data_IF_765249535901
#
_entry.id   IF_765249535901
#
_cell.length_a   1.000
_cell.length_b   1.000
_cell.length_c   1.000
_cell.angle_alpha   90.00
_cell.angle_beta   90.00
_cell.angle_gamma   90.00
#
_symmetry.space_group_name_H-M   'P 1'
#
loop_
_entity.id
_entity.type
_entity.pdbx_description
1 polymer ?
#
# COMPACT_ATOMS: atom_id res chain seq x y z
N UNK A 1 -9.13 15.81 -3.21
CA UNK A 1 -8.32 16.92 -4.58
C UNK A 1 -9.48 17.81 -5.57
N UNK A 2 -10.85 16.92 -5.60
CA UNK A 2 -12.03 17.27 -6.02
C UNK A 2 -12.61 18.20 -5.83
N UNK A 3 -12.84 19.05 -4.66
CA UNK A 3 -13.91 19.44 -3.85
C UNK A 3 -13.27 21.21 -4.25
N UNK A 4 -12.12 21.57 -3.93
CA UNK A 4 -11.30 22.71 -4.26
C UNK A 4 -11.31 22.94 -5.61
N UNK A 5 -11.98 22.53 -6.19
CA UNK A 5 -11.63 22.52 -8.40
C UNK A 5 -13.09 23.59 -8.28
N UNK A 6 -14.25 22.99 -7.66
CA UNK A 6 -16.00 23.13 -7.19
C UNK A 6 -16.31 24.32 -7.01
N UNK A 7 -15.50 25.14 -6.42
CA UNK A 7 -15.61 26.58 -5.81
C UNK A 7 -14.88 27.32 -6.38
N UNK A 8 -14.28 27.36 -7.64
CA UNK A 8 -14.03 28.68 -8.80
C UNK A 8 -15.65 28.94 -9.41
N UNK A 9 -15.38 30.52 -8.88
CA UNK A 9 -16.25 30.97 -9.78
C UNK A 9 -16.63 30.76 -11.33
N UNK A 10 -18.01 30.23 -11.87
CA UNK A 10 -18.04 30.37 -13.42
C UNK A 10 -19.27 31.79 -13.64
N UNK A 11 -18.41 32.55 -14.60
CA UNK A 11 -19.52 33.67 -14.74
C UNK A 11 -20.23 33.51 -15.69
N UNK A 12 -21.82 33.98 -15.34
CA UNK A 12 -23.40 33.84 -16.13
C UNK A 12 -23.73 32.49 -17.10
N UNK A 13 -22.62 31.74 -15.80
CA UNK A 13 -23.28 29.96 -15.85
C UNK A 13 -24.72 29.58 -16.02
N UNK A 14 -25.67 30.49 -15.27
CA UNK A 14 -27.06 30.46 -15.04
C UNK A 14 -27.96 31.78 -16.58
N UNK A 15 -27.36 32.10 -16.62
CA UNK A 15 -27.53 33.26 -17.83
C UNK A 15 -26.73 34.44 -17.71
N UNK A 16 -26.55 35.50 -18.81
CA UNK A 16 -26.41 36.85 -18.17
C UNK A 16 -26.63 37.32 -17.13
N UNK A 17 -25.20 37.97 -16.67
CA UNK A 17 -25.61 38.60 -15.15
C UNK A 17 -25.75 37.46 -14.41
N UNK A 18 -25.78 35.95 -14.36
CA UNK A 18 -26.09 35.17 -13.50
C UNK A 18 -25.11 34.12 -13.51
N UNK A 19 -24.07 34.36 -12.84
CA UNK A 19 -23.12 33.58 -12.04
C UNK A 19 -23.35 32.36 -11.17
N UNK A 20 -22.18 31.00 -11.25
CA UNK A 20 -22.46 30.55 -10.25
C UNK A 20 -22.78 30.74 -9.30
N UNK A 21 -23.59 29.85 -8.41
CA UNK A 21 -24.04 30.53 -6.62
C UNK A 21 -23.45 29.50 -5.83
N UNK A 22 -23.69 28.11 -6.62
CA UNK A 22 -22.89 26.60 -6.13
C UNK A 22 -22.80 25.52 -6.38
N UNK A 23 -22.50 24.47 -6.20
CA UNK A 23 -22.25 23.36 -6.77
C UNK A 23 -23.01 22.10 -5.66
N UNK A 24 -22.89 21.02 -6.36
CA UNK A 24 -23.58 20.13 -5.56
C UNK A 24 -22.67 19.32 -5.29
N UNK A 25 -22.43 18.22 -4.62
CA UNK A 25 -21.09 17.11 -4.37
C UNK A 25 -22.61 15.87 -3.87
N UNK A 26 -22.47 14.76 -4.68
CA UNK A 26 -23.33 13.41 -4.61
C UNK A 26 -22.30 12.70 -4.04
N UNK A 27 -22.57 12.32 -2.47
CA UNK A 27 -21.81 11.11 -1.84
C UNK A 27 -22.63 9.99 -2.31
N UNK A 28 -21.71 9.17 -2.56
CA UNK A 28 -22.19 7.78 -2.90
C UNK A 28 -21.23 7.28 -2.09
N UNK A 29 -22.32 6.08 -0.92
CA UNK A 29 -21.36 5.22 -0.01
C UNK A 29 -20.90 5.78 1.19
N UNK A 30 -21.57 6.78 1.43
CA UNK A 30 -21.96 7.71 2.81
C UNK A 30 -19.78 7.87 3.10
N UNK A 31 -19.35 8.31 1.81
CA UNK A 31 -18.07 8.80 2.41
C UNK A 31 -18.07 10.08 3.40
N UNK A 32 -18.71 10.84 2.90
CA UNK A 32 -18.45 12.37 3.72
C UNK A 32 -19.11 11.70 5.43
N UNK A 33 -19.77 11.04 5.93
CA UNK A 33 -20.05 10.44 7.04
C UNK A 33 -18.30 9.66 7.75
N UNK A 34 -18.16 8.61 6.99
CA UNK A 34 -17.09 7.49 7.14
C UNK A 34 -15.90 8.82 7.47
N UNK A 35 -15.88 10.23 6.52
CA UNK A 35 -14.33 11.09 6.81
C UNK A 35 -14.74 11.52 7.94
N UNK A 36 -16.33 12.28 7.71
CA UNK A 36 -16.29 13.14 9.17
C UNK A 36 -15.92 12.19 11.11
N UNK A 37 -15.85 10.66 10.83
CA UNK A 37 -15.76 9.91 11.83
C UNK A 37 -14.82 10.27 12.25
N UNK A 38 -13.81 10.84 13.11
CA UNK A 38 -12.58 10.42 13.65
C UNK A 38 -11.87 9.53 14.27
N UNK A 39 -12.43 8.32 12.96
CA UNK A 39 -12.47 6.86 13.27
C UNK A 39 -10.26 6.80 13.04
N UNK A 40 -9.82 5.98 14.26
CA UNK A 40 -8.54 5.59 13.97
C UNK A 40 -9.00 4.34 12.50
N UNK A 41 -8.24 4.42 11.43
CA UNK A 41 -8.16 4.02 10.35
C UNK A 41 -8.58 2.08 10.80
N UNK A 42 -9.45 1.46 10.74
CA UNK A 42 -9.94 0.34 11.02
C UNK A 42 -8.73 -0.43 9.75
N UNK A 43 -7.28 -1.16 10.38
CA UNK A 43 -7.04 -1.74 9.53
C UNK A 43 -7.46 -3.06 8.96
N UNK A 44 -8.69 -2.57 8.33
CA UNK A 44 -9.21 -4.05 6.87
C UNK A 44 -8.28 -4.73 6.62
N UNK A 45 -7.94 -5.93 7.09
CA UNK A 45 -6.92 -6.70 6.35
C UNK A 45 -7.31 -7.37 5.21
N UNK A 46 -7.00 -6.64 3.76
CA UNK A 46 -7.20 -7.20 2.64
C UNK A 46 -6.34 -8.19 2.14
N UNK A 47 -7.11 -9.27 2.13
CA UNK A 47 -6.65 -10.59 1.60
C UNK A 47 -5.77 -10.68 1.36
N UNK A 48 -5.03 -10.89 0.90
CA UNK A 48 -3.19 -11.08 0.81
C UNK A 48 -3.93 -11.66 -1.12
N UNK A 49 -3.35 -10.82 -2.16
CA UNK A 49 -3.76 -11.01 -3.53
C UNK A 49 -2.64 -12.37 -4.17
N UNK A 50 -3.60 -12.72 -4.83
CA UNK A 50 -2.84 -14.64 -5.50
C UNK A 50 -1.62 -14.00 -5.94
N UNK A 51 -1.00 -13.28 -6.58
CA UNK A 51 0.00 -12.90 -6.53
C UNK A 51 1.73 -12.80 -5.61
N UNK A 52 0.66 -12.04 -4.76
CA UNK A 52 1.59 -11.55 -3.28
C UNK A 52 1.54 -13.35 -2.68
N UNK A 53 0.33 -13.95 -2.48
CA UNK A 53 0.59 -15.18 -2.19
C UNK A 53 1.38 -16.58 -2.97
N UNK A 54 1.58 -16.05 -3.95
CA UNK A 54 2.47 -16.79 -4.32
C UNK A 54 3.82 -16.24 -4.65
N UNK A 55 4.56 -15.12 -4.69
CA UNK A 55 6.03 -14.67 -3.92
C UNK A 55 6.18 -14.97 -2.54
N UNK A 56 5.27 -15.22 -1.54
CA UNK A 56 5.10 -15.13 -0.20
C UNK A 56 5.79 -16.97 -0.26
N UNK A 57 4.95 -17.68 -1.12
CA UNK A 57 5.17 -19.35 -0.68
C UNK A 57 6.74 -19.56 -1.63
N UNK A 58 6.89 -18.62 -3.31
CA UNK A 58 8.37 -18.90 -3.26
C UNK A 58 9.75 -18.51 -2.24
N UNK A 59 9.41 -17.15 -1.76
CA UNK A 59 9.86 -16.69 -0.85
C UNK A 59 10.49 -17.65 0.86
N UNK A 60 9.18 -18.51 0.79
CA UNK A 60 9.04 -19.37 1.98
C UNK A 60 9.77 -21.20 1.51
N UNK A 61 9.60 -21.29 0.43
CA UNK A 61 10.12 -22.56 -0.43
C UNK A 61 11.90 -21.98 0.02
N UNK A 62 12.16 -21.05 -0.71
CA UNK A 62 13.78 -20.84 -1.03
C UNK A 62 14.34 -20.48 0.74
N UNK A 63 13.68 -19.82 1.66
CA UNK A 63 14.43 -20.13 3.01
C UNK A 63 14.57 -21.30 3.39
N UNK A 64 13.13 -22.41 3.21
CA UNK A 64 13.43 -24.00 3.44
C UNK A 64 14.25 -24.45 3.18
N UNK A 65 14.95 -24.51 1.66
CA UNK A 65 15.87 -24.94 0.90
C UNK A 65 17.18 -24.83 1.73
N UNK A 66 17.33 -23.11 1.71
CA UNK A 66 18.52 -22.74 2.63
C UNK A 66 19.09 -23.44 3.74
N UNK A 67 18.30 -23.41 4.57
CA UNK A 67 17.52 -24.42 5.74
C UNK A 67 18.23 -25.83 5.53
N UNK A 68 17.34 -26.22 4.94
CA UNK A 68 17.80 -27.70 4.32
C UNK A 68 19.08 -28.17 4.28
N UNK A 69 20.18 -27.12 3.52
CA UNK A 69 21.50 -27.03 3.33
C UNK A 69 22.23 -26.96 3.95
N UNK A 70 21.68 -26.07 4.95
CA UNK A 70 22.86 -26.02 6.15
C UNK A 70 23.02 -26.98 7.00
N UNK A 71 21.42 -27.74 7.61
CA UNK A 71 21.69 -29.10 8.04
C UNK A 71 22.65 -30.26 7.91
N UNK A 72 22.77 -29.81 6.12
CA UNK A 72 23.53 -31.21 5.30
C UNK A 72 25.06 -30.75 5.56
N UNK A 73 25.58 -30.55 6.58
CA UNK A 73 26.94 -29.92 6.78
C UNK A 73 28.12 -30.32 5.79
N UNK A 74 27.68 -31.46 4.68
CA UNK A 74 28.53 -31.44 3.70
C UNK A 74 28.16 -31.14 2.37
N UNK A 75 26.83 -30.18 2.46
CA UNK A 75 26.51 -29.51 1.32
C UNK A 75 26.84 -27.93 1.60
N UNK A 76 27.32 -27.58 3.12
CA UNK A 76 27.41 -26.16 2.98
C UNK A 76 28.47 -25.13 2.65
N UNK A 77 27.85 -25.36 0.62
CA UNK A 77 28.82 -24.38 -0.14
C UNK A 77 27.69 -23.09 -0.31
N UNK A 78 28.33 -22.02 0.43
CA UNK A 78 27.28 -20.57 -0.59
C UNK A 78 27.22 -20.88 -2.03
N UNK A 79 25.82 -20.93 -2.46
CA UNK A 79 25.90 -21.40 -3.99
C UNK A 79 26.36 -19.54 -4.81
N UNK A 80 27.92 -19.45 -4.29
CA UNK A 80 28.15 -18.32 -5.06
C UNK A 80 28.26 -18.41 -6.93
N UNK A 81 28.19 -19.38 -7.17
CA UNK A 81 27.95 -20.22 -8.62
C UNK A 81 26.74 -20.36 -8.98
N UNK A 82 26.30 -20.03 -9.94
CA UNK A 82 24.92 -21.05 -10.74
C UNK A 82 25.09 -22.13 -11.19
N UNK A 83 24.11 -22.95 -10.44
CA UNK A 83 24.20 -24.02 -10.81
C UNK A 83 24.10 -24.64 -12.25
N UNK A 84 24.71 -25.80 -13.18
CA UNK A 84 24.69 -26.07 -14.71
C UNK A 84 22.87 -26.90 -14.60
N UNK A 85 22.48 -27.06 -13.60
CA UNK A 85 21.13 -27.66 -13.97
C UNK A 85 20.22 -26.84 -13.60
N UNK A 86 18.61 -27.02 -13.63
CA UNK A 86 17.75 -26.07 -13.22
C UNK A 86 16.98 -26.71 -12.49
N UNK A 87 15.72 -25.96 -11.44
CA UNK A 87 14.79 -26.68 -10.49
C UNK A 87 14.12 -27.91 -11.33
N UNK A 88 14.13 -28.75 -12.44
CA UNK A 88 13.32 -29.68 -12.49
C UNK A 88 14.33 -30.63 -12.37
N UNK A 89 15.74 -30.51 -12.01
CA UNK A 89 16.57 -31.65 -11.97
C UNK A 89 17.32 -31.60 -10.50
N UNK A 90 17.55 -30.17 -10.05
CA UNK A 90 17.97 -30.57 -8.44
C UNK A 90 17.55 -29.51 -7.76
N UNK A 91 18.16 -29.80 -6.28
CA UNK A 91 17.29 -28.50 -5.35
C UNK A 91 18.15 -27.71 -5.24
N UNK A 92 19.71 -27.72 -5.88
CA UNK A 92 20.51 -26.42 -5.93
C UNK A 92 19.56 -25.32 -7.36
N UNK A 93 19.32 -25.76 -8.58
CA UNK A 93 18.81 -25.33 -9.57
C UNK A 93 17.28 -25.11 -9.14
N UNK A 94 16.93 -25.47 -8.13
CA UNK A 94 15.44 -25.30 -8.08
C UNK A 94 15.51 -23.63 -6.79
N UNK A 95 16.26 -23.27 -5.86
CA UNK A 95 16.96 -22.64 -5.21
C UNK A 95 17.16 -21.63 -5.71
N UNK A 96 18.23 -21.74 -6.64
CA UNK A 96 18.89 -20.93 -8.24
C UNK A 96 17.61 -19.71 -8.88
N UNK A 97 16.51 -21.44 -9.55
CA UNK A 97 15.62 -20.39 -10.19
C UNK A 97 14.38 -19.63 -9.48
N UNK A 98 13.97 -20.11 -8.10
CA UNK A 98 13.35 -19.58 -7.55
C UNK A 98 14.08 -17.97 -6.90
N UNK A 99 15.59 -18.24 -6.48
CA UNK A 99 15.72 -16.58 -6.43
C UNK A 99 16.04 -15.65 -7.15
N UNK A 100 16.39 -16.26 -8.32
CA UNK A 100 16.22 -15.55 -9.95
C UNK A 100 14.81 -14.87 -9.73
N UNK A 101 13.85 -15.99 -10.02
CA UNK A 101 12.10 -15.35 -9.90
C UNK A 101 12.25 -14.01 -9.46
N UNK A 102 12.57 -14.12 -7.98
CA UNK A 102 12.32 -13.00 -6.77
C UNK A 102 12.92 -11.82 -6.87
N UNK A 103 13.67 -12.03 -7.26
CA UNK A 103 15.07 -10.88 -7.98
C UNK A 103 14.32 -10.23 -9.14
N UNK A 104 13.76 -11.06 -9.62
CA UNK A 104 13.25 -10.46 -11.25
C UNK A 104 11.91 -9.66 -11.08
N UNK A 105 11.23 -10.40 -10.23
CA UNK A 105 9.90 -9.48 -9.44
C UNK A 105 10.27 -8.20 -9.13
N UNK A 106 11.51 -8.34 -8.14
CA UNK A 106 11.52 -7.07 -7.20
C UNK A 106 12.35 -5.97 -8.17
N UNK A 107 13.36 -6.19 -8.82
CA UNK A 107 14.02 -5.55 -10.02
C UNK A 107 12.86 -4.69 -11.03
N UNK A 108 11.60 -5.09 -11.34
CA UNK A 108 10.57 -5.02 -12.19
C UNK A 108 9.74 -3.88 -11.13
N UNK A 109 9.30 -3.60 -10.13
CA UNK A 109 8.97 -2.91 -9.29
C UNK A 109 9.28 -1.29 -9.39
N UNK A 110 8.23 -0.63 -9.64
CA UNK A 110 8.17 1.46 -10.19
C UNK A 110 8.99 1.70 -9.04
N UNK A 111 10.09 2.50 -9.06
CA UNK A 111 10.57 2.91 -7.66
C UNK A 111 9.80 4.15 -7.80
N UNK A 112 9.14 4.82 -8.60
CA UNK A 112 8.22 5.92 -8.29
C UNK A 112 6.68 5.67 -8.21
N UNK A 113 6.40 4.52 -7.89
CA UNK A 113 5.31 4.12 -7.59
C UNK A 113 4.70 4.79 -6.39
N UNK A 114 3.96 5.39 -5.73
CA UNK A 114 3.75 5.78 -4.70
C UNK A 114 3.61 4.66 -3.30
N UNK A 115 2.73 3.19 -3.91
CA UNK A 115 3.16 2.52 -2.75
C UNK A 115 4.55 1.63 -2.39
N UNK A 116 5.32 1.47 -3.88
CA UNK A 116 6.87 0.90 -3.69
C UNK A 116 7.67 2.18 -2.91
N UNK A 117 7.62 3.61 -2.98
CA UNK A 117 8.41 4.45 -2.36
C UNK A 117 8.67 4.52 -1.13
N UNK A 118 7.88 4.02 -0.47
CA UNK A 118 7.90 3.90 1.38
C UNK A 118 8.85 2.33 1.68
N UNK A 119 9.08 2.07 0.40
CA UNK A 119 9.80 0.55 0.52
C UNK A 119 11.31 0.75 -0.40
N UNK A 120 11.70 1.71 -0.79
CA UNK A 120 12.84 2.22 -1.70
C UNK A 120 13.94 1.21 -0.92
N UNK A 121 14.34 1.73 0.13
CA UNK A 121 15.49 0.80 0.78
C UNK A 121 15.57 -0.62 0.48
N UNK A 122 14.30 -1.27 1.04
CA UNK A 122 14.32 -3.00 0.67
C UNK A 122 14.40 -3.42 -1.12
N UNK A 123 13.69 -2.41 -1.78
CA UNK A 123 13.74 -2.63 -3.09
C UNK A 123 15.24 -2.39 -3.75
N UNK A 124 15.73 -1.44 -3.53
CA UNK A 124 17.33 -0.88 -3.92
C UNK A 124 18.60 -2.35 -3.49
N UNK A 125 18.07 -2.82 -1.87
CA UNK A 125 18.51 -4.04 -1.69
C UNK A 125 18.88 -5.61 -1.87
N UNK A 126 17.45 -5.58 -2.30
CA UNK A 126 17.21 -6.98 -3.20
C UNK A 126 17.17 -7.18 -4.40
N UNK A 127 17.54 -5.91 -5.06
CA UNK A 127 17.28 -5.42 -6.62
C UNK A 127 19.17 -6.16 -7.07
N UNK A 128 19.77 -5.77 -5.96
CA UNK A 128 21.26 -6.89 -5.81
C UNK A 128 20.83 -8.24 -5.94
N UNK A 129 21.32 -9.16 -6.15
CA UNK A 129 21.81 -10.39 -7.18
C UNK A 129 22.03 -10.95 -5.34
N UNK A 130 23.21 -10.36 -5.23
CA UNK A 130 23.64 -11.01 -3.81
C UNK A 130 23.42 -11.27 -3.04
N UNK A 131 22.18 -10.25 -2.07
CA UNK A 131 21.13 -10.40 -1.53
C UNK A 131 20.17 -11.68 -1.43
N UNK A 132 20.42 -12.62 -2.55
CA UNK A 132 19.58 -13.35 -2.65
C UNK A 132 20.46 -14.89 -2.76
N UNK A 133 21.83 -14.91 -3.19
CA UNK A 133 22.94 -15.92 -2.40
C UNK A 133 22.68 -16.75 -1.12
N UNK A 134 22.36 -16.07 -0.35
CA UNK A 134 22.33 -16.40 1.31
C UNK A 134 20.65 -15.79 1.96
N UNK A 135 19.99 -16.65 1.92
CA UNK A 135 18.35 -16.17 2.60
C UNK A 135 17.96 -16.42 3.91
N UNK A 136 18.76 -15.49 4.25
CA UNK A 136 17.90 -15.65 5.86
C UNK A 136 16.93 -15.52 6.33
N UNK A 137 16.82 -16.00 7.56
CA UNK A 137 15.28 -15.71 8.30
C UNK A 137 14.95 -14.33 8.74
N UNK A 138 15.90 -13.43 8.65
CA UNK A 138 15.84 -12.15 8.41
C UNK A 138 15.38 -11.49 7.52
N UNK A 139 16.07 -11.96 6.20
CA UNK A 139 16.07 -10.84 4.60
C UNK A 139 14.51 -11.65 4.38
N UNK A 140 14.25 -13.10 4.55
CA UNK A 140 12.85 -13.23 4.29
C UNK A 140 11.86 -12.63 4.91
N UNK A 141 12.15 -12.05 6.02
CA UNK A 141 11.08 -11.35 7.08
C UNK A 141 11.40 -9.93 6.33
N UNK A 142 12.15 -9.40 5.81
CA UNK A 142 12.48 -7.92 5.17
C UNK A 142 11.21 -8.41 3.50
N UNK A 143 11.61 -9.48 2.99
CA UNK A 143 10.90 -9.54 1.69
C UNK A 143 9.83 -10.03 1.99
N UNK A 144 8.56 -10.20 2.67
CA UNK A 144 7.91 -10.78 2.98
C UNK A 144 6.74 -9.49 3.52
N UNK A 145 7.02 -8.88 4.71
CA UNK A 145 6.96 -7.61 5.00
C UNK A 145 6.78 -6.21 4.36
N UNK A 146 7.46 -5.85 3.27
CA UNK A 146 7.89 -5.03 2.58
C UNK A 146 7.39 -5.03 1.34
N UNK A 147 8.27 -6.21 0.52
CA UNK A 147 7.92 -6.69 -0.79
C UNK A 147 7.00 -7.17 -1.70
N UNK A 148 6.51 -8.10 -1.02
CA UNK A 148 5.62 -9.00 -1.26
C UNK A 148 4.46 -8.87 -2.01
N UNK A 149 3.56 -7.79 -1.15
CA UNK A 149 2.41 -6.59 -1.77
C UNK A 149 2.57 -5.14 -3.02
N UNK A 150 3.70 -5.39 -2.87
CA UNK A 150 3.96 -4.44 -4.01
C UNK A 150 3.70 -4.75 -5.91
N UNK A 151 3.40 -3.72 -6.30
CA UNK A 151 2.78 -3.86 -7.44
C UNK A 151 4.19 -4.08 -8.65
N UNK A 152 4.57 -4.84 -9.22
CA UNK A 152 5.51 -5.10 -9.88
C UNK A 152 5.27 -5.06 -11.57
N UNK A 153 5.82 -4.34 -12.61
CA UNK A 153 6.15 -4.44 -13.99
C UNK A 153 6.57 -6.31 -14.21
N UNK A 154 6.65 -6.86 -13.45
CA UNK A 154 7.33 -8.35 -13.79
C UNK A 154 5.99 -9.34 -14.55
N UNK A 155 6.36 -9.83 -15.91
CA UNK A 155 5.55 -10.50 -16.36
C UNK A 155 5.62 -11.38 -17.06
N UNK A 156 5.27 -13.19 -16.76
CA UNK A 156 5.63 -14.50 -16.98
C UNK A 156 6.06 -14.93 -18.37
N UNK A 157 6.76 -14.87 -18.69
CA UNK A 157 6.92 -15.26 -20.77
C UNK A 157 5.33 -15.80 -20.65
N UNK A 158 5.35 -17.18 -19.72
CA UNK A 158 4.05 -18.01 -20.13
C UNK A 158 3.23 -17.47 -18.73
N UNK A 159 2.50 -16.42 -18.87
CA UNK A 159 1.54 -15.95 -18.30
C UNK A 159 0.06 -16.28 -19.19
N UNK A 160 -0.34 -17.46 -18.47
CA UNK A 160 -1.09 -18.78 -18.93
C UNK A 160 -2.53 -18.67 -18.36
N UNK A 161 -2.50 -16.97 -17.32
CA UNK A 161 -3.82 -16.80 -17.01
C UNK A 161 -4.05 -16.80 -15.20
N UNK A 162 -5.22 -16.50 -14.49
CA UNK A 162 -5.34 -16.89 -13.03
C UNK A 162 -5.71 -18.28 -12.99
N UNK A 163 -5.48 -19.47 -13.67
CA UNK A 163 -5.77 -20.39 -13.27
C UNK A 163 -4.40 -21.27 -13.31
N UNK A 164 -3.55 -20.97 -14.07
CA UNK A 164 -2.42 -21.15 -13.59
C UNK A 164 -1.22 -21.01 -12.74
N UNK A 165 -1.80 -19.28 -12.44
CA UNK A 165 -1.51 -18.97 -10.89
C UNK A 165 -2.15 -19.62 -9.68
N UNK A 166 -3.15 -20.23 -9.60
CA UNK A 166 -3.85 -21.11 -8.98
C UNK A 166 -3.06 -22.40 -8.69
N UNK A 167 -2.41 -23.01 -9.46
CA UNK A 167 -1.71 -24.15 -9.88
C UNK A 167 -0.82 -24.08 -9.33
N UNK A 168 0.07 -23.00 -10.02
CA UNK A 168 1.36 -22.09 -9.05
C UNK A 168 1.34 -22.63 -7.81
N UNK A 169 0.42 -21.86 -7.10
CA UNK A 169 0.51 -21.86 -5.41
C UNK A 169 -0.11 -22.83 -5.32
N UNK A 170 -0.80 -23.75 -5.59
CA UNK A 170 -1.15 -25.51 -5.11
C UNK A 170 -0.03 -26.09 -5.46
N UNK A 171 0.78 -25.89 -6.41
CA UNK A 171 2.33 -26.42 -6.19
C UNK A 171 3.40 -26.06 -5.58
N UNK A 172 3.63 -25.25 -5.13
CA UNK A 172 4.48 -24.08 -4.20
C UNK A 172 4.14 -24.90 -2.58
N UNK A 173 3.17 -24.88 -2.83
CA UNK A 173 2.46 -25.57 -1.20
C UNK A 173 2.46 -26.87 -0.80
N UNK A 174 2.62 -28.03 -1.96
CA UNK A 174 2.93 -28.97 -1.92
C UNK A 174 4.43 -29.03 -1.87
N UNK A 175 4.94 -28.07 -2.45
CA UNK A 175 6.82 -28.48 -2.53
C UNK A 175 7.32 -27.77 -1.28
N UNK A 176 6.46 -26.90 -0.32
CA UNK A 176 6.79 -26.60 1.04
C UNK A 176 6.22 -27.72 1.90
N UNK A 177 5.46 -28.42 1.78
CA UNK A 177 5.03 -29.42 2.87
C UNK A 177 6.23 -30.98 2.46
N UNK A 178 6.54 -31.39 1.48
CA UNK A 178 7.60 -32.08 0.98
C UNK A 178 8.96 -31.21 2.04
N UNK A 179 9.14 -30.13 1.92
CA UNK A 179 10.48 -29.75 2.58
C UNK A 179 10.14 -29.64 3.75
N UNK A 180 9.47 -29.38 4.48
CA UNK A 180 9.06 -29.07 5.85
C UNK A 180 8.43 -30.59 6.80
N UNK A 181 8.17 -31.63 6.28
CA UNK A 181 7.43 -32.46 6.47
C UNK A 181 6.20 -32.06 7.00
N UNK A 182 5.46 -31.41 6.76
CA UNK A 182 4.09 -31.06 6.87
C UNK A 182 2.62 -32.34 6.59
N UNK A 183 2.17 -31.92 7.79
CA UNK A 183 0.68 -32.91 7.53
C UNK A 183 -0.19 -32.84 6.50
N UNK A 184 -0.18 -31.52 5.76
CA UNK A 184 -0.81 -31.41 4.31
C UNK A 184 -0.46 -31.66 3.40
N UNK A 185 0.41 -32.49 3.23
CA UNK A 185 0.98 -33.30 1.86
C UNK A 185 -0.61 -33.84 1.36
N UNK A 186 -1.09 -34.84 1.61
CA UNK A 186 -2.36 -35.84 1.99
C UNK A 186 -3.20 -34.85 0.57
N UNK A 187 -3.86 -33.83 1.13
CA UNK A 187 -4.62 -32.87 0.61
C UNK A 187 -4.52 -32.28 -0.31
N UNK A 188 -3.05 -32.15 -0.66
CA UNK A 188 -2.53 -31.04 -1.63
C UNK A 188 -2.01 -31.79 -2.38
N UNK A 189 -2.15 -33.22 -2.46
CA UNK A 189 -1.79 -34.26 -3.54
C UNK A 189 -3.05 -34.98 -4.23
N UNK A 190 -4.27 -35.13 -3.24
CA UNK A 190 -5.28 -35.05 -4.26
C UNK A 190 -5.72 -34.71 -4.80
N UNK A 191 -5.73 -33.42 -4.58
CA UNK A 191 -6.03 -32.07 -5.36
C UNK A 191 -5.58 -32.09 -7.05
N UNK A 192 -4.16 -32.59 -6.87
CA UNK A 192 -3.31 -32.21 -8.04
C UNK A 192 -4.00 -33.93 -8.85
N UNK A 193 -4.00 -34.63 -8.30
CA UNK A 193 -4.65 -36.29 -8.91
C UNK A 193 -5.78 -35.34 -9.24
N UNK A 194 -6.78 -35.14 -8.77
CA UNK A 194 -8.07 -34.65 -9.45
C UNK A 194 -8.40 -34.05 -10.43
N UNK A 195 -6.85 -32.58 -10.85
CA UNK A 195 -6.38 -32.24 -11.82
C UNK A 195 -5.84 -32.85 -12.55
N UNK A 196 -4.91 -34.27 -12.57
CA UNK A 196 -4.49 -34.53 -13.51
C UNK A 196 -5.35 -35.67 -14.33
N UNK A 197 -6.52 -36.17 -13.63
CA UNK A 197 -7.49 -37.10 -13.40
C UNK A 197 -7.97 -36.26 -15.03
N UNK A 198 -8.93 -34.77 -14.30
CA UNK A 198 -9.64 -34.37 -15.25
C UNK A 198 -8.74 -33.98 -16.74
N UNK A 199 -7.65 -33.62 -16.50
CA UNK A 199 -7.18 -33.57 -17.72
C UNK A 199 -7.11 -34.56 -18.64
N UNK A 200 -6.97 -35.71 -18.78
CA UNK A 200 -6.95 -37.34 -18.94
C UNK A 200 -8.35 -37.23 -18.97
N UNK A 201 -9.39 -37.41 -19.66
CA UNK A 201 -10.40 -36.79 -19.47
C UNK A 201 -10.90 -36.18 -21.08
N UNK A 202 -9.84 -35.11 -21.20
CA UNK A 202 -9.47 -34.16 -22.62
C UNK A 202 -8.55 -35.18 -23.64
N UNK A 203 -8.10 -36.12 -23.73
CA UNK A 203 -6.74 -36.45 -24.16
C UNK A 203 -7.06 -35.86 -25.97
N UNK A 204 -8.67 -35.51 -26.48
CA UNK A 204 -9.16 -34.66 -27.43
C UNK A 204 -7.99 -33.66 -28.06
N UNK A 205 -7.55 -32.81 -27.09
CA UNK A 205 -6.95 -31.94 -27.40
C UNK A 205 -5.46 -32.36 -27.27
N UNK A 206 -4.62 -32.22 -28.36
CA UNK A 206 -3.15 -32.29 -28.51
C UNK A 206 -2.39 -31.94 -27.79
N UNK A 207 -2.42 -30.57 -26.75
CA UNK A 207 -0.83 -30.24 -26.46
C UNK A 207 -1.44 -31.16 -25.13
N UNK A 208 -2.26 -31.37 -24.24
CA UNK A 208 -2.86 -32.57 -22.99
C UNK A 208 -2.35 -33.85 -23.35
N UNK A 209 -2.78 -34.73 -24.49
CA UNK A 209 -2.07 -35.59 -25.14
C UNK A 209 -0.35 -35.60 -25.35
N UNK A 210 0.29 -34.49 -25.52
CA UNK A 210 1.70 -34.74 -25.44
C UNK A 210 2.13 -34.67 -24.22
N UNK A 211 1.14 -34.85 -22.81
CA UNK A 211 1.91 -34.94 -21.78
C UNK A 211 0.81 -35.97 -20.93
N UNK A 212 0.09 -36.89 -21.67
CA UNK A 212 0.06 -38.02 -21.09
C UNK A 212 0.43 -39.11 -20.38
N UNK A 213 1.78 -39.11 -20.82
CA UNK A 213 2.21 -40.23 -19.53
C UNK A 213 2.74 -39.68 -18.54
N UNK A 214 3.05 -38.28 -18.32
CA UNK A 214 3.40 -37.87 -17.45
C UNK A 214 1.87 -37.59 -16.53
N UNK A 215 0.86 -37.11 -17.07
CA UNK A 215 -0.53 -37.55 -16.15
C UNK A 215 -0.88 -38.46 -15.77
N UNK A 216 -0.84 -39.40 -16.34
CA UNK A 216 -1.29 -41.19 -15.91
C UNK A 216 -0.69 -41.34 -14.75
N UNK A 217 0.91 -40.40 -14.61
CA UNK A 217 2.06 -40.86 -13.85
C UNK A 217 1.35 -39.92 -12.62
N UNK A 218 1.24 -38.85 -12.57
CA UNK A 218 0.64 -38.33 -11.69
C UNK A 218 -0.41 -38.47 -10.95
N UNK A 219 -1.45 -38.58 -12.03
CA UNK A 219 -2.85 -39.35 -11.31
C UNK A 219 -2.65 -40.94 -10.59
N UNK A 220 -1.62 -41.35 -10.83
CA UNK A 220 -1.32 -42.88 -9.91
C UNK A 220 -0.79 -42.73 -8.38
N UNK A 221 -1.07 -43.34 -7.50
CA UNK A 221 -0.10 -42.89 -6.36
C UNK A 221 0.94 -43.85 -6.07
N UNK A 222 1.53 -44.17 -7.25
CA UNK A 222 3.28 -44.44 -7.37
C UNK A 222 4.02 -43.49 -6.88
N UNK A 223 3.48 -42.67 -8.05
CA UNK A 223 4.49 -41.27 -8.25
C UNK A 223 4.97 -40.59 -6.99
N UNK A 224 3.80 -40.74 -6.06
CA UNK A 224 3.95 -39.87 -4.81
C UNK A 224 4.56 -40.40 -3.50
N UNK A 225 5.11 -41.89 -3.92
CA UNK A 225 6.20 -42.30 -3.04
C UNK A 225 7.51 -41.56 -2.94
N UNK A 226 7.87 -41.14 -2.28
CA UNK A 226 8.99 -40.13 -2.10
C UNK A 226 9.34 -39.70 -3.15
N UNK A 227 8.37 -39.02 -3.70
CA UNK A 227 8.64 -37.74 -4.24
C UNK A 227 9.12 -36.65 -4.04
N UNK A 228 10.07 -35.88 -4.97
CA UNK A 228 11.15 -35.00 -5.00
C UNK A 228 10.97 -33.87 -5.66
N UNK A 229 11.70 -32.74 -4.79
CA UNK A 229 11.51 -31.18 -5.18
C UNK A 229 10.84 -30.99 -6.49
N UNK A 230 12.14 -31.21 -7.40
CA UNK A 230 12.56 -31.41 -8.71
C UNK A 230 11.55 -32.13 -9.42
N UNK A 231 11.09 -33.67 -9.51
CA UNK A 231 9.71 -34.35 -9.94
C UNK A 231 8.23 -32.82 -9.51
N UNK A 232 8.20 -32.36 -8.51
CA UNK A 232 7.00 -31.38 -7.99
C UNK A 232 7.23 -30.38 -9.35
N UNK A 233 8.42 -29.72 -9.27
CA UNK A 233 8.84 -28.35 -10.44
C UNK A 233 8.54 -28.97 -11.74
N UNK A 234 8.95 -30.03 -11.97
CA UNK A 234 8.56 -30.40 -13.41
C UNK A 234 7.43 -30.81 -13.93
N UNK A 235 6.44 -31.40 -12.84
CA UNK A 235 5.19 -31.22 -12.84
C UNK A 235 4.53 -29.98 -12.71
N UNK A 236 4.65 -28.70 -12.13
CA UNK A 236 4.18 -27.56 -12.00
C UNK A 236 4.72 -27.06 -13.12
N UNK A 237 6.27 -27.11 -13.92
CA UNK A 237 6.40 -26.19 -15.12
C UNK A 237 5.39 -26.87 -16.15
N UNK A 238 5.18 -27.94 -16.53
CA UNK A 238 4.52 -28.83 -17.75
C UNK A 238 2.84 -28.51 -17.47
N UNK A 239 2.04 -29.14 -16.73
CA UNK A 239 0.62 -28.77 -16.05
C UNK A 239 0.28 -27.25 -15.43
N UNK A 240 1.26 -26.52 -15.81
CA UNK A 240 0.01 -25.18 -14.97
C UNK A 240 -0.52 -24.19 -16.33
N UNK A 241 0.12 -24.91 -17.74
CA UNK A 241 -0.08 -24.07 -18.74
C UNK A 241 -1.69 -24.87 -19.19
N UNK A 242 -1.72 -26.31 -18.91
CA UNK A 242 -2.61 -27.34 -19.26
C UNK A 242 -4.29 -26.60 -18.39
N UNK A 243 -3.93 -26.31 -17.40
CA UNK A 243 -5.09 -26.35 -16.28
C UNK A 243 -6.16 -25.30 -16.68
N UNK A 244 -5.82 -24.43 -17.75
CA UNK A 244 -6.98 -23.46 -18.19
C UNK A 244 -7.51 -24.17 -19.24
N UNK A 245 -7.12 -25.59 -19.88
CA UNK A 245 -8.37 -26.07 -20.53
C UNK A 245 -9.06 -27.09 -20.06
N UNK A 246 -9.50 -27.33 -18.57
CA UNK A 246 -10.44 -27.72 -17.83
C UNK A 246 -11.36 -26.74 -17.96
N UNK A 247 -12.14 -27.54 -18.86
CA UNK A 247 -13.58 -26.69 -19.16
C UNK A 247 -14.45 -25.98 -18.13
N UNK A 248 -14.69 -24.82 -18.05
CA UNK A 248 -15.30 -24.14 -17.05
C UNK A 248 -16.53 -24.44 -16.24
N UNK A 249 -17.30 -25.34 -16.58
CA UNK A 249 -18.82 -25.88 -17.07
C UNK A 249 -19.32 -26.24 -15.70
N UNK A 250 -18.29 -26.38 -14.90
CA UNK A 250 -18.71 -25.96 -13.17
C UNK A 250 -18.60 -24.87 -12.59
N UNK A 251 -18.45 -23.68 -12.93
CA UNK A 251 -18.52 -22.44 -12.08
C UNK A 251 -20.27 -21.90 -12.22
N UNK A 252 -20.67 -22.17 -11.40
CA UNK A 252 -22.10 -21.42 -10.53
C UNK A 252 -22.16 -19.99 -11.46
N UNK A 253 -22.27 -19.72 -12.11
CA UNK A 253 -22.10 -18.00 -12.81
C UNK A 253 -22.71 -16.94 -11.44
N UNK A 254 -22.08 -16.58 -10.68
CA UNK A 254 -22.99 -15.95 -9.86
C UNK A 254 -22.76 -14.51 -10.07
N UNK A 255 -24.45 -14.72 -10.57
CA UNK A 255 -25.16 -13.07 -10.79
C UNK A 255 -25.29 -12.10 -9.57
N UNK A 256 -23.98 -11.30 -9.66
CA UNK A 256 -24.50 -9.83 -8.29
C UNK A 256 -25.46 -9.23 -9.45
N UNK A 257 -26.63 -9.35 -9.47
CA UNK A 257 -27.59 -8.75 -9.80
C UNK A 257 -28.02 -7.92 -8.75
N UNK A 258 -27.37 -6.43 -8.28
CA UNK A 258 -27.59 -5.98 -7.04
C UNK A 258 -28.83 -4.57 -7.94
N UNK A 259 -30.03 -4.55 -7.49
CA UNK A 259 -30.86 -3.35 -7.77
C UNK A 259 -30.36 -2.37 -6.86
N UNK A 260 -29.67 -1.34 -7.35
CA UNK A 260 -29.30 -0.06 -6.51
C UNK A 260 -30.56 0.68 -6.03
N UNK A 261 -31.37 0.54 -4.57
CA UNK A 261 -32.16 1.13 -3.84
C UNK A 261 -31.30 2.50 -3.94
N UNK A 262 -32.12 3.63 -4.54
CA UNK A 262 -31.60 4.72 -4.21
C UNK A 262 -32.94 5.44 -3.46
N UNK A 263 -32.17 5.49 -1.92
CA UNK A 263 -32.66 5.94 -0.90
C UNK A 263 -32.40 7.49 -0.92
N UNK A 264 -33.42 7.95 0.02
CA UNK A 264 -34.09 9.52 0.38
C UNK A 264 -32.68 10.37 0.16
N UNK A 265 -32.53 11.43 -0.37
CA UNK A 265 -31.31 12.24 -0.42
C UNK A 265 -31.44 13.10 0.67
N UNK A 266 -30.41 12.72 1.77
CA UNK A 266 -29.88 13.31 3.11
C UNK A 266 -28.96 14.11 2.70
N UNK A 267 -29.22 16.08 3.10
CA UNK A 267 -27.92 16.28 3.60
C UNK A 267 -26.98 16.32 4.63
N UNK A 268 -25.69 15.76 4.26
CA UNK A 268 -24.76 15.50 4.93
C UNK A 268 -23.83 17.16 5.22
N UNK A 269 -23.28 17.53 6.29
CA UNK A 269 -22.39 18.65 6.54
C UNK A 269 -20.87 18.04 6.72
N UNK A 270 -20.12 18.42 5.99
CA UNK A 270 -18.77 18.29 6.08
C UNK A 270 -18.00 18.99 7.46
N UNK A 271 -17.37 17.73 8.49
CA UNK A 271 -16.95 18.52 9.85
C UNK A 271 -14.98 18.42 9.13
N UNK A 272 -14.50 19.06 9.98
CA UNK A 272 -12.56 19.18 9.62
C UNK A 272 -11.94 19.11 8.05
N UNK A 273 -12.92 19.86 7.46
CA UNK A 273 -12.54 20.51 5.73
C UNK A 273 -12.45 22.03 6.22
N UNK A 274 -11.71 22.19 7.20
CA UNK A 274 -11.46 24.13 7.69
C UNK A 274 -10.48 24.33 6.78
N UNK A 275 -11.58 25.55 6.04
CA UNK A 275 -11.01 25.68 4.86
C UNK A 275 -9.13 26.63 5.25
N UNK A 276 -8.59 25.44 4.59
CA UNK A 276 -6.89 25.94 4.94
C UNK A 276 -6.46 27.14 4.03
N UNK A 277 -7.06 28.01 3.90
CA UNK A 277 -7.01 28.98 3.18
C UNK A 277 -7.00 30.70 3.74
N UNK A 278 -7.39 30.67 4.69
CA UNK A 278 -7.81 31.96 5.78
C UNK A 278 -6.96 31.66 6.58
N UNK A 279 -6.12 31.14 7.83
CA UNK A 279 -5.40 30.97 8.65
C UNK A 279 -3.49 31.68 8.46
N UNK A 280 -3.40 31.22 7.04
CA UNK A 280 -2.24 31.59 6.77
C UNK A 280 -2.38 33.08 6.36
N UNK A 281 -3.18 33.60 5.93
CA UNK A 281 -3.54 34.79 5.14
C UNK A 281 -3.62 36.04 6.34
N UNK A 282 -4.69 35.72 7.33
CA UNK A 282 -4.89 36.02 8.02
C UNK A 282 -3.41 36.75 9.92
N UNK A 283 -2.75 35.54 9.68
CA UNK A 283 -1.59 36.08 10.28
C UNK A 283 -0.63 36.59 9.38
N UNK A 284 -0.44 36.86 8.55
CA UNK A 284 0.09 37.37 7.76
C UNK A 284 -0.78 39.09 7.57
N UNK A 285 -1.71 39.49 7.31
CA UNK A 285 -2.03 40.35 7.52
C UNK A 285 -2.37 41.32 8.78
N UNK A 286 -1.76 40.37 9.96
CA UNK A 286 -1.70 41.29 11.95
C UNK A 286 -0.38 41.28 11.34
N UNK A 287 0.38 40.46 10.83
CA UNK A 287 1.99 40.55 10.96
C UNK A 287 2.50 41.88 10.36
N UNK A 288 1.43 41.66 8.73
CA UNK A 288 1.65 43.20 7.94
C UNK A 288 1.21 44.41 8.75
N UNK A 289 0.09 44.57 9.70
CA UNK A 289 -0.70 45.58 10.76
C UNK A 289 0.78 45.83 11.63
N UNK A 290 1.20 44.86 12.29
CA UNK A 290 1.66 45.13 13.52
C UNK A 290 3.36 45.44 13.05
N UNK A 291 3.34 45.56 12.18
CA UNK A 291 4.75 45.98 11.63
C UNK A 291 4.98 47.17 10.71
N UNK A 292 3.60 47.82 10.66
CA UNK A 292 3.28 48.75 9.75
C UNK A 292 2.65 50.17 11.05
N UNK A 293 2.24 49.70 12.09
CA UNK A 293 1.76 50.50 13.32
C UNK A 293 2.74 49.85 14.69
N UNK A 294 3.58 50.64 14.41
CA UNK A 294 4.62 50.39 15.77
C UNK A 294 4.82 52.05 16.52
N UNK A 295 3.86 52.93 15.83
CA UNK A 295 3.84 53.89 16.56
C UNK A 295 2.68 53.71 17.85
N UNK A 296 2.06 52.40 17.01
CA UNK A 296 0.80 52.68 18.44
C UNK A 296 1.16 51.67 19.80
N UNK A 297 0.95 52.27 20.89
CA UNK A 297 0.99 51.95 22.27
C UNK A 297 0.71 50.57 22.36
N UNK A 298 -0.21 49.86 21.83
CA UNK A 298 -0.68 48.45 22.39
C UNK A 298 0.31 47.56 21.60
N UNK A 299 0.86 48.02 19.99
CA UNK A 299 1.89 47.24 19.40
C UNK A 299 2.89 47.30 20.49
N UNK A 300 3.50 48.29 20.71
CA UNK A 300 4.79 48.68 21.63
C UNK A 300 4.98 48.17 23.03
N UNK A 301 3.50 48.32 23.63
CA UNK A 301 3.91 47.33 24.68
C UNK A 301 4.02 45.82 24.42
N UNK A 302 3.35 44.99 23.18
CA UNK A 302 3.78 43.44 23.17
C UNK A 302 5.16 43.51 22.69
N UNK A 303 6.12 44.24 21.78
CA UNK A 303 7.38 44.16 21.29
C UNK A 303 8.37 43.97 22.26
N UNK A 304 8.16 45.17 23.74
CA UNK A 304 8.78 45.02 24.61
C UNK A 304 8.39 44.49 25.76
N UNK A 305 7.87 43.37 25.60
CA UNK A 305 7.78 42.67 27.12
C UNK A 305 6.67 43.39 27.87
N UNK A 306 5.96 44.61 27.31
CA UNK A 306 5.29 45.35 29.30
C UNK A 306 4.03 44.43 28.89
N UNK A 307 3.46 44.75 30.41
CA UNK A 307 2.51 44.12 30.79
C UNK A 307 1.06 44.99 29.69
N UNK A 308 0.47 43.79 28.94
CA UNK A 308 -0.74 44.25 28.12
C UNK A 308 -2.16 44.44 29.02
N UNK A 309 -2.84 45.46 28.77
CA UNK A 309 -4.15 45.76 29.47
C UNK A 309 -5.34 44.99 28.65
N UNK A 310 -6.23 44.33 29.15
CA UNK A 310 -7.62 43.57 28.81
C UNK A 310 -8.39 45.03 27.32
N UNK A 311 -8.06 46.54 27.99
CA UNK A 311 -8.42 47.31 27.19
C UNK A 311 -7.60 47.12 26.07
N UNK A 312 -6.21 47.19 26.14
CA UNK A 312 -5.45 47.12 24.76
C UNK A 312 -6.03 45.99 24.03
N UNK A 313 -6.08 45.00 24.30
CA UNK A 313 -6.15 43.86 23.21
C UNK A 313 -7.96 43.90 23.04
N UNK A 314 -8.70 44.73 23.65
CA UNK A 314 -9.86 44.87 23.15
C UNK A 314 -9.78 45.67 21.53
N UNK A 315 -9.33 46.43 21.85
CA UNK A 315 -8.62 47.41 21.17
C UNK A 315 -8.30 47.14 19.52
N UNK A 316 -7.50 46.28 20.06
CA UNK A 316 -6.37 45.74 18.67
C UNK A 316 -7.89 44.49 17.99
N UNK A 317 -8.29 44.04 18.53
CA UNK A 317 -9.55 43.42 18.09
C UNK A 317 -10.41 44.03 17.45
N UNK A 318 -11.58 44.69 17.64
CA UNK A 318 -11.73 45.65 17.28
C UNK A 318 -10.93 46.21 15.94
N UNK A 319 -9.91 46.78 15.71
CA UNK A 319 -9.19 47.56 14.51
C UNK A 319 -9.00 45.88 13.70
N UNK A 320 -8.70 45.13 14.15
CA UNK A 320 -8.42 44.35 13.08
C UNK A 320 -9.63 43.38 12.00
N UNK A 321 -10.74 43.73 13.27
CA UNK A 321 -12.30 43.23 12.52
C UNK A 321 -12.60 44.11 11.37
N UNK A 322 -12.80 45.84 11.82
CA UNK A 322 -12.88 46.74 11.51
C UNK A 322 -11.97 47.28 9.99
N UNK A 323 -10.48 46.77 10.04
CA UNK A 323 -10.02 46.51 9.21
C UNK A 323 -10.18 45.56 8.35
N UNK A 324 -10.79 44.19 8.31
CA UNK A 324 -11.12 43.42 7.60
C UNK A 324 -9.54 42.45 7.60
N UNK A 325 -8.44 42.64 8.37
CA UNK A 325 -7.67 41.80 8.65
C UNK A 325 -8.16 40.41 9.15
N UNK A 326 -9.53 40.12 9.63
CA UNK A 326 -9.76 38.89 10.22
C UNK A 326 -11.26 38.76 10.52
N UNK A 327 -11.66 38.05 10.89
CA UNK A 327 -13.32 38.10 11.13
C UNK A 327 -13.25 37.58 13.07
N UNK A 328 -14.17 37.98 13.32
CA UNK A 328 -14.68 37.57 15.30
C UNK A 328 -14.46 36.08 15.39
N UNK A 329 -14.88 35.16 14.60
CA UNK A 329 -14.46 33.49 14.37
C UNK A 329 -13.27 33.18 14.88
N UNK A 330 -12.09 34.06 13.70
CA UNK A 330 -10.48 33.79 13.68
C UNK A 330 -9.93 34.05 14.95
N UNK A 331 -10.24 35.30 15.43
CA UNK A 331 -10.07 35.79 16.60
C UNK A 331 -10.64 34.89 17.91
N UNK A 332 -11.56 34.71 17.67
CA UNK A 332 -11.99 33.41 18.98
C UNK A 332 -11.36 32.10 19.16
N UNK A 333 -11.11 31.38 17.97
CA UNK A 333 -10.29 30.16 17.85
C UNK A 333 -8.84 30.74 17.86
N UNK A 334 -8.19 31.50 17.71
CA UNK A 334 -6.93 31.89 18.43
C UNK A 334 -6.67 32.13 19.59
N UNK A 335 -7.82 32.54 20.04
CA UNK A 335 -7.66 32.85 21.86
C UNK A 335 -7.76 31.23 22.77
N UNK A 336 -8.92 30.79 21.91
CA UNK A 336 -8.53 29.15 22.28
C UNK A 336 -7.25 28.36 22.03
N UNK A 337 -6.76 28.47 20.91
CA UNK A 337 -5.54 27.51 20.47
C UNK A 337 -4.15 27.74 20.70
N UNK A 338 -4.12 29.09 21.32
CA UNK A 338 -2.72 29.67 21.29
C UNK A 338 -2.60 30.27 22.43
N UNK A 339 -3.63 29.97 23.50
CA UNK A 339 -3.30 30.88 25.35
C UNK A 339 -3.44 31.80 25.02
N UNK A 340 -4.52 32.81 24.18
CA UNK A 340 -4.75 34.10 24.20
C UNK A 340 -4.02 35.36 23.18
N UNK A 341 -5.14 36.18 23.08
CA UNK A 341 -4.51 37.14 21.15
C UNK A 341 -2.86 37.59 21.74
N UNK A 342 -2.78 38.24 23.18
CA UNK A 342 -1.52 38.57 23.68
C UNK A 342 -0.55 37.38 23.13
N UNK A 343 -0.61 36.16 23.38
CA UNK A 343 0.87 35.60 23.42
C UNK A 343 0.73 35.02 21.73
N UNK A 344 -0.14 35.15 20.85
CA UNK A 344 -0.16 34.99 19.99
C UNK A 344 0.36 36.28 19.02
N UNK A 345 0.00 37.26 18.98
CA UNK A 345 0.54 38.60 18.45
C UNK A 345 2.39 38.88 18.98
N UNK A 346 2.64 38.16 19.80
CA UNK A 346 3.74 38.39 20.31
C UNK A 346 4.53 37.18 20.19
N UNK A 347 3.77 36.33 19.60
CA UNK A 347 4.57 34.49 18.59
C UNK A 347 4.83 35.38 16.59
N UNK A 348 4.16 36.11 16.47
CA UNK A 348 3.82 36.91 14.90
C UNK A 348 5.43 38.06 15.06
N UNK A 349 5.55 38.92 16.05
CA UNK A 349 6.36 40.12 15.67
C UNK A 349 7.54 39.74 16.19
N UNK A 350 7.75 38.97 17.70
CA UNK A 350 9.25 38.76 18.39
C UNK A 350 8.95 39.77 19.28
N UNK A 351 10.00 39.73 19.79
CA UNK A 351 10.40 40.93 21.30
C UNK A 351 11.71 41.93 20.36
N UNK A 352 12.05 43.36 21.13
CA UNK A 352 13.08 43.92 20.35
C UNK A 352 14.09 42.78 21.42
N UNK A 353 15.04 43.23 21.04
CA UNK A 353 16.41 42.80 21.33
C UNK A 353 16.75 43.04 22.81
N UNK A 354 16.36 44.25 23.18
CA UNK A 354 16.66 44.86 24.55
C UNK A 354 15.79 44.76 25.32
N UNK A 355 14.50 44.08 25.58
CA UNK A 355 13.42 43.18 25.50
C UNK A 355 13.74 41.60 26.16
N UNK A 356 14.18 41.00 24.99
CA UNK A 356 14.42 39.58 25.09
C UNK A 356 15.78 39.72 25.94
N UNK A 357 16.79 40.63 26.02
CA UNK A 357 18.04 40.57 27.14
C UNK A 357 17.05 40.36 28.72
N UNK A 358 16.85 41.30 28.66
CA UNK A 358 15.96 41.90 29.95
C UNK A 358 15.24 40.72 30.27
N UNK A 359 14.44 39.74 29.96
CA UNK A 359 13.74 38.58 30.63
C UNK A 359 14.61 37.45 30.25
N UNK A 360 16.02 37.51 29.98
CA UNK A 360 16.64 36.32 30.17
C UNK A 360 17.79 36.83 31.22
N UNK A 361 17.90 37.84 31.77
CA UNK A 361 19.29 38.11 32.92
C UNK A 361 18.39 38.48 34.04
N UNK A 362 16.75 38.31 34.11
CA UNK A 362 15.88 38.16 35.41
C UNK A 362 15.71 36.87 35.88
#
# INVERSE_FOLDING_TARGET
QMIGRGTRLAPDLFGPNRSKDGFLVFDLCQNIEFFNQNLMRAEGKVAPSLSQRIFERRADLLLALDDSSARDRHAATVIATRPETDGTVSDSGLRWDLATRLHDEVTAMNPENFLVRPHREQVENFADFDAWLEFTPDAHGEVIDHLAGLPTAFRDKDDAGEEAKRFDLLALRLQLTVANGDPGFTRLRDQVQEIASTLLDQLTIPTIKAQQVLLDEVAGDEWWQDVTLPQLETMRRRLRGLVRLIEKTKRGIVYTDFEDELGELTAATLTGMEIGTDLTRFEQKIRIYLNTHQDQLAVQKIRRNKQITALDLSELEKIFVEAGLGTTADIDYIKDAKGGLGLFLRSLTGLEREAAALAFDS
#
